data_IF_839190051386
#
_entry.id   IF_839190051386
#
_cell.length_a   1.000
_cell.length_b   1.000
_cell.length_c   1.000
_cell.angle_alpha   90.00
_cell.angle_beta   90.00
_cell.angle_gamma   90.00
#
_symmetry.space_group_name_H-M   'P 1'
#
loop_
_entity.id
_entity.type
_entity.pdbx_description
1 polymer ?
#
# COMPACT_ATOMS: atom_id res chain seq x y z
N UNK A 1 -4.83 -20.93 7.06
CA UNK A 1 -3.89 -19.86 6.49
C UNK A 1 -3.90 -18.26 7.07
N UNK A 2 -2.73 -18.12 7.09
CA UNK A 2 -3.12 -16.51 7.58
C UNK A 2 -2.28 -16.02 6.05
N UNK A 3 -3.50 -14.43 5.80
CA UNK A 3 -3.35 -13.94 4.67
C UNK A 3 -2.92 -12.28 5.28
N UNK A 4 -1.89 -12.55 4.45
CA UNK A 4 -1.18 -10.79 4.33
C UNK A 4 -1.82 -9.81 3.17
N UNK A 5 -2.08 -8.88 3.18
CA UNK A 5 -2.17 -7.75 1.91
C UNK A 5 -1.22 -6.64 1.85
N UNK A 6 -0.55 -6.72 0.87
CA UNK A 6 0.49 -5.82 0.69
C UNK A 6 0.54 -4.58 0.28
N UNK A 7 0.22 -3.53 0.43
CA UNK A 7 -0.14 -2.43 -0.34
C UNK A 7 1.15 -1.67 -0.29
N UNK A 8 1.54 -1.30 -1.94
CA UNK A 8 2.32 -0.67 -2.34
C UNK A 8 2.39 -0.06 -3.47
N UNK A 9 2.22 1.04 -4.07
CA UNK A 9 1.97 1.57 -5.16
C UNK A 9 2.95 1.13 -6.40
N UNK A 10 4.26 0.85 -6.27
CA UNK A 10 4.76 0.54 -7.20
C UNK A 10 5.36 -1.54 -7.23
N UNK A 11 5.45 -2.18 -8.21
CA UNK A 11 5.39 -3.35 -8.07
C UNK A 11 7.32 -3.62 -7.88
N UNK A 12 7.67 -4.79 -6.84
CA UNK A 12 8.88 -4.67 -5.80
C UNK A 12 10.13 -4.87 -6.81
N UNK A 13 9.77 -5.29 -8.06
CA UNK A 13 10.75 -5.83 -9.24
C UNK A 13 11.05 -4.82 -10.00
N UNK A 14 10.13 -4.00 -9.94
CA UNK A 14 9.75 -2.85 -11.17
C UNK A 14 11.12 -1.81 -10.95
N UNK A 15 12.02 -1.72 -9.30
CA UNK A 15 12.60 -0.95 -9.10
C UNK A 15 13.60 -1.51 -7.76
N UNK A 16 14.93 -0.96 -7.89
CA UNK A 16 16.16 -1.67 -6.69
C UNK A 16 16.08 -1.03 -5.74
N UNK A 17 14.97 0.46 -4.71
CA UNK A 17 15.32 0.97 -3.90
C UNK A 17 14.72 0.22 -2.81
N UNK A 18 15.21 0.82 -1.59
CA UNK A 18 15.07 0.34 -0.21
C UNK A 18 14.53 0.27 0.18
N UNK A 19 12.99 0.45 -0.48
CA UNK A 19 11.69 0.26 -0.21
C UNK A 19 10.99 -1.50 -0.56
N UNK A 20 11.28 -1.42 -2.01
CA UNK A 20 11.40 -2.92 -2.74
C UNK A 20 12.27 -3.99 -2.18
N UNK A 21 13.68 -3.56 -1.40
CA UNK A 21 14.00 -4.98 -1.16
C UNK A 21 13.90 -4.87 0.43
N UNK A 22 12.83 -4.41 1.44
CA UNK A 22 12.40 -4.39 2.67
C UNK A 22 11.08 -5.50 2.11
N UNK A 23 10.13 -5.32 1.12
CA UNK A 23 8.97 -5.59 0.71
C UNK A 23 9.58 -7.08 0.98
N UNK A 24 10.56 -7.64 -0.66
CA UNK A 24 11.27 -8.91 -0.72
C UNK A 24 11.41 -9.76 0.87
N UNK A 25 12.33 -8.86 1.52
CA UNK A 25 12.30 -9.64 2.70
C UNK A 25 10.61 -9.86 3.21
N UNK A 26 9.65 -9.44 3.82
CA UNK A 26 8.50 -9.74 4.16
C UNK A 26 8.00 -10.76 2.90
N UNK A 27 7.88 -10.65 2.09
CA UNK A 27 7.81 -11.55 1.37
C UNK A 27 8.25 -12.79 1.78
N UNK A 28 9.19 -13.01 1.62
CA UNK A 28 10.30 -14.50 1.99
C UNK A 28 10.22 -14.77 3.09
N UNK A 29 9.97 -13.98 4.07
CA UNK A 29 8.99 -14.09 5.85
C UNK A 29 7.88 -14.90 5.64
N UNK A 30 7.08 -14.54 4.85
CA UNK A 30 5.69 -14.98 4.88
C UNK A 30 5.43 -16.42 4.44
N UNK A 31 6.86 -16.04 3.25
CA UNK A 31 6.21 -17.47 2.67
C UNK A 31 7.00 -18.49 3.22
N UNK A 32 8.22 -18.58 4.06
CA UNK A 32 8.41 -18.90 5.11
C UNK A 32 7.66 -19.17 6.45
N UNK A 33 6.85 -19.02 6.03
CA UNK A 33 5.51 -19.23 7.13
C UNK A 33 4.06 -19.70 6.64
N UNK A 34 4.45 -19.94 5.93
CA UNK A 34 2.98 -20.51 4.81
C UNK A 34 1.96 -19.74 4.38
N UNK A 35 2.29 -18.50 4.70
CA UNK A 35 1.29 -17.36 4.17
C UNK A 35 0.81 -16.79 3.23
N UNK A 36 -0.56 -16.60 2.75
CA UNK A 36 -0.84 -16.31 1.48
C UNK A 36 -0.56 -15.02 1.17
N UNK A 37 -0.21 -14.63 0.40
CA UNK A 37 0.96 -13.15 -0.13
C UNK A 37 -0.38 -12.88 -1.01
N UNK A 38 -0.91 -11.14 -0.99
CA UNK A 38 -1.47 -10.58 -1.82
C UNK A 38 -0.59 -9.17 -1.88
N UNK A 39 -0.48 -8.89 -3.12
CA UNK A 39 0.10 -7.51 -3.58
C UNK A 39 -0.77 -6.95 -4.30
N UNK A 40 -1.09 -5.80 -3.50
CA UNK A 40 -1.69 -4.89 -4.56
C UNK A 40 -0.74 -3.89 -4.79
N UNK A 41 -0.93 -3.37 -5.76
CA UNK A 41 0.07 -2.09 -6.90
C UNK A 41 -0.20 -1.18 -7.63
N UNK A 42 0.20 -0.29 -7.96
CA UNK A 42 -0.39 0.17 -9.21
C UNK A 42 -0.12 -0.07 -11.32
N UNK A 43 -0.75 -0.90 -11.97
CA UNK A 43 0.08 -1.17 -12.92
C UNK A 43 -0.22 -0.07 -13.90
N UNK A 44 1.38 -0.24 -14.07
CA UNK A 44 2.23 0.77 -15.38
C UNK A 44 2.14 -0.28 -16.56
N UNK A 45 1.26 -0.80 -17.01
CA UNK A 45 1.30 -1.95 -18.06
C UNK A 45 2.87 -2.86 -18.14
N UNK A 46 3.35 -3.08 -17.39
CA UNK A 46 4.03 -4.18 -17.33
C UNK A 46 3.71 -5.57 -17.15
N UNK A 47 3.68 -6.67 -17.97
CA UNK A 47 3.31 -8.06 -18.28
C UNK A 47 4.08 -8.70 -16.64
N UNK A 48 3.55 -8.37 -15.64
CA UNK A 48 3.96 -9.17 -14.40
C UNK A 48 2.90 -10.52 -14.21
N UNK A 49 3.89 -11.47 -14.12
CA UNK A 49 3.45 -13.14 -13.95
C UNK A 49 3.15 -13.25 -12.83
N UNK A 50 1.99 -13.74 -12.21
CA UNK A 50 2.05 -14.09 -10.74
C UNK A 50 2.75 -15.03 -10.76
N UNK A 51 3.69 -15.09 -9.30
CA UNK A 51 4.64 -15.77 -8.83
C UNK A 51 3.97 -17.00 -7.98
N UNK A 52 4.78 -17.82 -7.57
CA UNK A 52 4.18 -18.90 -6.95
C UNK A 52 4.32 -18.43 -5.39
N UNK A 53 3.31 -18.64 -4.81
CA UNK A 53 2.47 -18.01 -3.64
C UNK A 53 2.38 -16.84 -3.39
N UNK A 54 2.37 -15.97 -4.29
CA UNK A 54 2.06 -14.55 -4.39
C UNK A 54 0.98 -14.45 -5.31
N UNK A 55 -0.33 -13.98 -4.77
CA UNK A 55 -1.76 -13.18 -5.60
C UNK A 55 -1.47 -11.86 -6.05
N UNK A 56 -1.10 -11.55 -7.16
CA UNK A 56 -0.83 -9.95 -7.98
C UNK A 56 -2.74 -9.12 -8.12
N UNK A 57 -2.52 -8.19 -7.74
CA UNK A 57 -3.69 -7.54 -7.65
C UNK A 57 -3.41 -6.23 -8.30
N UNK A 58 -3.14 -6.28 -9.84
CA UNK A 58 -3.11 -4.51 -10.60
C UNK A 58 -3.99 -3.84 -10.25
N UNK A 59 -3.99 -2.32 -9.76
CA UNK A 59 -4.73 -1.31 -9.48
C UNK A 59 -5.00 -1.26 -11.29
N UNK A 60 -5.93 -0.51 -12.10
CA UNK A 60 -5.75 -0.10 -12.97
C UNK A 60 -5.50 1.66 -13.17
N UNK A 61 -4.24 2.27 -13.91
CA UNK A 61 -4.14 2.91 -14.20
C UNK A 61 -5.49 4.19 -14.34
N UNK A 62 -5.82 4.72 -13.33
CA UNK A 62 -6.88 5.85 -14.21
C UNK A 62 -6.59 7.12 -14.91
N UNK A 63 -6.53 7.06 -16.72
CA UNK A 63 -6.51 7.90 -17.35
C UNK A 63 -7.40 9.16 -17.13
N UNK A 64 -6.39 10.03 -17.25
CA UNK A 64 -7.05 11.92 -17.22
C UNK A 64 -7.34 12.18 -15.72
N UNK A 65 -6.24 12.20 -14.62
CA UNK A 65 -6.32 13.14 -13.60
C UNK A 65 -5.29 14.28 -13.27
N UNK A 66 -4.76 15.03 -14.32
CA UNK A 66 -4.03 16.04 -14.42
C UNK A 66 -4.29 16.95 -12.91
N UNK A 67 -5.70 16.64 -12.50
CA UNK A 67 -6.40 18.19 -12.27
C UNK A 67 -6.16 18.04 -10.26
N UNK A 68 -6.11 16.43 -9.91
CA UNK A 68 -6.13 16.59 -8.47
C UNK A 68 -4.83 16.21 -7.93
N UNK A 69 -3.84 16.50 -8.48
CA UNK A 69 -2.22 16.25 -7.54
C UNK A 69 -2.26 14.71 -7.93
N UNK A 70 -1.72 14.20 -6.94
CA UNK A 70 -1.26 12.79 -7.27
C UNK A 70 -2.45 11.41 -7.06
N UNK A 71 -3.46 12.06 -7.46
CA UNK A 71 -5.05 11.39 -7.71
C UNK A 71 -5.10 10.01 -6.79
N UNK A 72 -4.27 9.60 -5.64
CA UNK A 72 -4.55 8.63 -4.73
C UNK A 72 -5.76 8.25 -3.99
N UNK A 73 -6.32 9.10 -3.90
CA UNK A 73 -8.15 8.43 -3.40
C UNK A 73 -9.11 8.06 -4.73
N UNK A 74 -8.23 8.01 -5.89
CA UNK A 74 -8.99 7.36 -7.10
C UNK A 74 -8.45 5.88 -6.54
N UNK A 75 -8.20 5.35 -6.01
CA UNK A 75 -7.64 3.78 -5.80
C UNK A 75 -8.45 3.73 -4.67
N UNK A 76 -9.15 4.30 -4.03
CA UNK A 76 -9.63 3.92 -3.27
C UNK A 76 -11.00 3.03 -3.27
N UNK A 77 -11.32 3.22 -3.97
CA UNK A 77 -12.72 1.80 -4.20
C UNK A 77 -12.10 0.47 -5.00
N UNK A 78 -11.15 0.84 -5.55
CA UNK A 78 -10.39 -0.23 -5.73
C UNK A 78 -9.87 -1.15 -5.05
N UNK A 79 -9.27 -0.78 -4.12
CA UNK A 79 -8.44 -1.16 -2.91
C UNK A 79 -9.58 -1.58 -2.36
N UNK A 80 -10.33 -1.30 -1.67
CA UNK A 80 -10.89 -1.71 -0.68
C UNK A 80 -11.73 -2.84 -1.59
N UNK A 81 -12.40 -3.33 -2.88
CA UNK A 81 -12.67 -3.89 -3.67
C UNK A 81 -11.82 -5.08 -3.43
N UNK A 82 -10.54 -4.71 -3.59
CA UNK A 82 -9.50 -5.48 -3.34
C UNK A 82 -9.36 -6.61 -2.12
N UNK A 83 -9.21 -5.91 -1.34
CA UNK A 83 -9.18 -6.11 0.68
C UNK A 83 -10.50 -6.96 0.70
N UNK A 84 -11.83 -6.46 0.49
CA UNK A 84 -12.79 -7.26 0.81
C UNK A 84 -12.90 -8.26 0.13
N UNK A 85 -12.56 -8.82 -0.94
CA UNK A 85 -12.66 -9.83 -2.00
C UNK A 85 -11.33 -10.87 -0.94
N UNK A 86 -9.63 -10.15 -0.52
CA UNK A 86 -9.30 -11.02 -0.23
C UNK A 86 -9.61 -10.93 1.46
N UNK A 87 -10.15 -10.01 2.16
CA UNK A 87 -10.25 -10.36 3.87
C UNK A 87 -8.88 -11.05 4.46
N UNK A 88 -8.12 -9.99 4.19
CA UNK A 88 -6.81 -10.14 5.19
C UNK A 88 -6.61 -10.22 6.30
N UNK A 89 -5.58 -11.25 6.89
CA UNK A 89 -5.81 -11.07 8.63
C UNK A 89 -4.50 -9.76 8.83
N UNK A 90 -3.71 -9.07 8.21
CA UNK A 90 -2.89 -8.22 8.31
C UNK A 90 -3.15 -7.51 7.19
N UNK A 91 -2.89 -6.19 6.89
CA UNK A 91 -2.11 -5.34 5.92
C UNK A 91 -0.93 -4.80 6.34
N UNK A 92 -0.22 -4.76 5.83
CA UNK A 92 1.37 -4.12 5.30
C UNK A 92 1.38 -2.76 4.23
N UNK A 93 1.96 -1.52 4.39
CA UNK A 93 1.91 -0.82 3.73
C UNK A 93 3.48 -0.12 3.92
N UNK A 94 3.85 0.89 3.02
CA UNK A 94 5.09 1.19 3.06
C UNK A 94 4.70 2.39 2.49
N UNK A 95 6.02 3.57 2.89
CA UNK A 95 5.62 4.46 2.13
C UNK A 95 4.86 5.89 2.71
N UNK A 96 5.10 6.54 2.66
CA UNK A 96 3.38 7.88 2.96
C UNK A 96 2.89 7.86 1.57
N UNK A 97 1.61 7.59 2.04
CA UNK A 97 0.81 7.78 0.27
C UNK A 97 -0.49 7.83 1.41
N UNK A 98 -1.47 8.04 0.44
CA UNK A 98 -3.11 8.32 0.69
C UNK A 98 -3.76 6.73 1.06
N UNK A 99 -2.89 5.36 0.76
CA UNK A 99 -3.05 4.15 0.59
C UNK A 99 -3.15 3.73 1.94
N UNK A 100 -2.40 4.74 3.09
CA UNK A 100 -1.86 4.44 4.16
C UNK A 100 -3.62 4.28 4.79
N UNK A 101 -4.09 5.95 4.19
CA UNK A 101 -5.41 6.14 5.20
C UNK A 101 -6.18 5.17 4.79
N UNK A 102 -6.47 4.79 3.67
CA UNK A 102 -7.43 4.02 3.60
C UNK A 102 -7.15 2.15 3.91
N UNK A 103 -5.70 1.95 4.35
CA UNK A 103 -5.58 0.99 4.96
C UNK A 103 -5.89 0.99 6.16
N UNK A 104 -5.65 1.84 7.33
CA UNK A 104 -5.76 2.18 8.52
C UNK A 104 -7.47 2.22 8.22
N UNK A 105 -8.29 2.51 7.96
CA UNK A 105 -9.94 2.95 7.84
C UNK A 105 -10.36 1.35 7.83
N UNK A 106 -9.73 0.87 6.80
CA UNK A 106 -10.08 -0.79 6.44
C UNK A 106 -9.84 -1.28 7.68
N UNK A 107 -8.64 -1.59 8.49
CA UNK A 107 -8.27 -2.45 9.28
C UNK A 107 -8.98 -2.01 10.28
N UNK A 108 -9.38 -0.48 10.65
CA UNK A 108 -9.80 -0.53 12.00
C UNK A 108 -11.56 -0.96 12.13
N UNK A 109 -12.33 -0.77 10.44
CA UNK A 109 -13.60 -1.09 10.85
C UNK A 109 -13.94 -2.62 10.38
N UNK A 110 -12.63 -3.19 10.00
CA UNK A 110 -12.52 -5.07 10.08
C UNK A 110 -12.30 -5.46 11.34
N UNK A 111 -11.36 -5.07 12.08
CA UNK A 111 -10.81 -5.53 13.25
C UNK A 111 -9.20 -6.52 12.61
N UNK A 112 -8.82 -5.90 11.19
CA UNK A 112 -7.91 -6.52 10.95
C UNK A 112 -6.00 -5.70 11.27
N UNK A 113 -5.56 -6.50 11.75
CA UNK A 113 -3.63 -5.96 11.74
C UNK A 113 -3.23 -5.20 11.03
N UNK A 114 -3.10 -3.85 11.36
CA UNK A 114 -2.11 -2.87 10.70
C UNK A 114 -1.32 -2.71 10.94
N UNK A 115 0.60 -2.90 9.55
CA UNK A 115 1.48 -2.72 9.84
C UNK A 115 2.34 -2.04 8.98
N UNK A 116 2.32 -0.53 9.32
CA UNK A 116 2.88 0.79 8.50
C UNK A 116 4.68 0.62 8.39
N UNK A 117 5.45 0.56 7.46
CA UNK A 117 6.76 0.94 8.01
C UNK A 117 6.91 2.52 7.34
N UNK A 118 7.57 3.07 8.23
CA UNK A 118 7.86 4.55 7.76
C UNK A 118 9.31 4.37 7.23
N UNK A 119 9.53 5.20 5.33
CA UNK A 119 10.79 5.18 4.97
C UNK A 119 11.72 5.94 5.82
N UNK A 120 11.69 7.14 6.30
CA UNK A 120 12.69 7.97 6.85
C UNK A 120 12.14 8.04 8.05
N UNK A 121 13.03 8.67 8.80
CA UNK A 121 12.69 10.29 10.59
C UNK A 121 11.97 11.21 10.03
N UNK A 122 12.29 11.60 8.64
CA UNK A 122 11.75 12.84 7.77
C UNK A 122 10.35 12.72 7.61
N UNK A 123 9.55 11.67 7.55
CA UNK A 123 8.44 11.45 7.38
C UNK A 123 7.87 11.44 9.03
N UNK A 124 8.38 11.29 9.71
CA UNK A 124 8.13 11.34 11.09
C UNK A 124 8.22 12.97 11.72
N UNK A 125 9.27 13.89 11.13
CA UNK A 125 9.55 14.96 11.74
C UNK A 125 8.81 16.27 10.93
N UNK A 126 8.58 15.74 9.31
CA UNK A 126 7.71 16.62 8.68
C UNK A 126 6.86 18.09 9.63
N UNK A 127 7.51 18.92 10.27
CA UNK A 127 7.06 20.08 10.11
C UNK A 127 6.38 20.67 9.79
N UNK A 128 4.89 21.07 9.74
CA UNK A 128 4.31 21.79 9.02
C UNK A 128 4.90 23.11 8.92
N UNK A 129 5.81 23.49 8.15
CA UNK A 129 6.31 24.74 7.89
C UNK A 129 5.52 25.06 6.60
N UNK A 130 4.26 26.03 7.32
CA UNK A 130 4.16 27.28 6.10
C UNK A 130 3.23 27.08 4.91
N UNK A 131 2.41 25.47 4.67
CA UNK A 131 1.91 25.60 3.68
C UNK A 131 0.47 25.48 3.67
N UNK A 132 -0.50 26.16 3.88
CA UNK A 132 -2.04 26.47 4.42
C UNK A 132 -3.02 25.52 3.60
N UNK A 133 -2.63 24.19 2.97
CA UNK A 133 -3.26 23.11 2.57
C UNK A 133 -2.75 21.90 3.06
N UNK A 134 -1.76 21.63 3.61
CA UNK A 134 -1.21 20.26 4.30
C UNK A 134 -1.82 20.19 5.72
N UNK A 135 -2.53 20.61 6.61
CA UNK A 135 -3.19 20.03 7.24
C UNK A 135 -3.92 19.20 7.27
N UNK A 136 -4.85 19.78 6.23
CA UNK A 136 -6.31 18.58 5.73
C UNK A 136 -5.28 17.60 5.42
N UNK A 137 -4.25 17.13 5.05
CA UNK A 137 -3.76 15.52 3.88
C UNK A 137 -3.03 14.81 5.37
N UNK A 138 -2.37 15.62 6.65
CA UNK A 138 -1.44 14.96 7.31
C UNK A 138 -2.27 14.28 8.16
N UNK A 139 -3.44 15.02 8.67
CA UNK A 139 -4.23 14.30 9.72
C UNK A 139 -4.94 12.86 9.10
N UNK A 140 -5.08 12.62 7.81
CA UNK A 140 -4.98 11.48 7.50
C UNK A 140 -4.04 10.26 7.22
N UNK A 141 -2.48 10.98 7.93
CA UNK A 141 -1.37 10.09 7.63
C UNK A 141 -1.02 10.00 9.01
N UNK A 142 -1.93 10.09 10.23
CA UNK A 142 -1.10 10.10 11.70
C UNK A 142 -2.50 8.76 12.48
N UNK A 143 -3.08 8.78 11.68
CA UNK A 143 -4.68 7.70 12.33
C UNK A 143 -4.25 6.23 11.88
#
# INVERSE_FOLDING_TARGET
>A
MKKIAILYPAHYEQSSGGAEIQILYLINACKQQNWEIHYIFEDKGTDIKNKENIVLHPLCKMKNYKFCGKGWFLYEKQILRELNAIKPDTIYTRIGSSWIGIATSYAKNHKVKHAHALASDSSVTRKLLGKPLYPLFSQIETY
#
